data_IF_374897857108
#
_entry.id   IF_374897857108
#
_cell.length_a   1.000
_cell.length_b   1.000
_cell.length_c   1.000
_cell.angle_alpha   90.00
_cell.angle_beta   90.00
_cell.angle_gamma   90.00
#
_symmetry.space_group_name_H-M   'P 1'
#
loop_
_entity.id
_entity.type
_entity.pdbx_description
1 polymer ?
#
# COMPACT_ATOMS: atom_id res chain seq x y z
N UNK A 1 4.42 9.90 30.95
CA UNK A 1 5.96 9.67 30.44
C UNK A 1 5.96 8.51 29.66
N UNK A 2 6.71 8.73 28.99
CA UNK A 2 6.49 7.22 27.97
C UNK A 2 7.53 6.13 28.64
N UNK A 3 7.00 5.49 28.45
CA UNK A 3 7.80 4.31 28.88
C UNK A 3 9.40 3.35 28.21
N UNK A 4 9.18 4.24 26.79
CA UNK A 4 10.09 3.70 25.87
C UNK A 4 11.13 5.51 26.11
N UNK A 5 11.92 4.95 25.73
CA UNK A 5 13.16 6.44 25.82
C UNK A 5 13.79 6.08 24.18
N UNK A 6 13.51 5.11 23.41
CA UNK A 6 14.50 5.13 22.53
C UNK A 6 14.06 3.67 21.70
N UNK A 7 13.65 4.21 20.30
CA UNK A 7 13.29 2.74 19.49
C UNK A 7 14.48 1.96 19.28
N UNK A 8 14.48 0.79 18.67
CA UNK A 8 15.25 -0.12 18.09
C UNK A 8 16.45 0.60 17.04
N UNK A 9 15.78 1.47 16.14
CA UNK A 9 16.28 1.62 14.90
C UNK A 9 17.59 3.23 15.67
N UNK A 10 17.04 3.93 16.79
CA UNK A 10 17.32 5.02 17.14
C UNK A 10 19.06 4.28 17.90
N UNK A 11 19.01 3.16 18.50
CA UNK A 11 20.33 2.57 19.42
C UNK A 11 20.75 2.46 18.30
N UNK A 12 22.68 3.45 18.11
CA UNK A 12 23.76 3.13 17.53
C UNK A 12 24.82 3.26 18.15
N UNK A 13 26.16 2.77 17.72
CA UNK A 13 27.48 2.53 18.89
C UNK A 13 27.61 3.88 19.39
N UNK A 14 26.91 4.73 18.54
CA UNK A 14 27.66 6.56 19.67
C UNK A 14 26.69 6.64 20.82
N UNK A 15 26.05 5.47 21.11
CA UNK A 15 25.26 5.39 22.66
C UNK A 15 25.81 4.55 23.48
N UNK A 16 26.80 4.05 23.01
CA UNK A 16 27.58 3.17 23.65
C UNK A 16 27.95 3.72 24.99
N UNK A 17 27.93 2.67 26.26
CA UNK A 17 27.59 2.93 27.94
C UNK A 17 26.46 3.95 28.35
N UNK A 18 25.76 4.52 27.27
CA UNK A 18 24.38 4.95 27.89
C UNK A 18 23.40 3.58 28.26
N UNK A 19 22.44 4.22 29.60
CA UNK A 19 21.18 3.46 29.61
C UNK A 19 20.43 3.90 28.94
N UNK A 20 19.12 3.18 28.51
CA UNK A 20 18.16 3.02 27.62
C UNK A 20 17.09 2.10 28.47
N UNK A 21 15.90 2.93 28.13
CA UNK A 21 14.47 2.13 28.21
C UNK A 21 13.53 1.49 26.88
N UNK A 22 13.70 0.19 26.57
CA UNK A 22 13.19 -0.18 25.32
C UNK A 22 11.72 -0.75 25.79
N UNK A 23 10.80 -1.00 24.73
CA UNK A 23 9.84 -1.02 24.79
C UNK A 23 9.57 -2.01 23.69
N UNK A 24 8.43 -3.62 23.80
CA UNK A 24 8.80 -4.33 22.76
C UNK A 24 7.87 -5.87 22.74
N UNK A 25 8.31 -6.29 21.76
CA UNK A 25 7.51 -7.78 21.98
C UNK A 25 8.95 -8.95 21.82
N UNK A 26 8.51 -10.30 22.37
CA UNK A 26 9.98 -10.76 22.52
C UNK A 26 9.70 -11.82 20.95
N UNK A 27 10.69 -11.54 19.96
CA UNK A 27 11.07 -12.04 18.51
C UNK A 27 11.12 -13.62 18.62
N UNK A 28 12.22 -13.57 19.36
CA UNK A 28 13.23 -15.07 19.48
C UNK A 28 13.60 -14.59 20.57
N UNK A 29 14.22 -16.43 21.53
CA UNK A 29 14.76 -16.32 23.00
C UNK A 29 15.54 -17.25 22.27
N UNK A 30 16.90 -17.25 22.53
CA UNK A 30 17.91 -18.49 22.40
C UNK A 30 18.26 -18.47 23.64
N UNK A 31 18.59 -19.56 24.39
CA UNK A 31 19.41 -20.26 25.58
C UNK A 31 20.07 -20.89 25.10
N UNK A 32 21.55 -20.84 25.64
CA UNK A 32 22.70 -21.55 26.19
C UNK A 32 23.08 -21.94 26.98
N UNK A 33 22.66 -21.98 27.95
CA UNK A 33 22.91 -22.13 29.34
C UNK A 33 23.16 -20.97 29.93
N UNK A 34 24.56 -20.77 30.07
CA UNK A 34 25.44 -19.38 30.63
C UNK A 34 25.07 -18.17 30.00
N UNK A 35 24.34 -17.95 28.64
CA UNK A 35 24.42 -16.87 27.76
C UNK A 35 22.85 -17.20 27.19
N UNK A 36 22.21 -15.92 27.31
CA UNK A 36 21.06 -15.97 27.05
C UNK A 36 20.49 -14.92 25.96
N UNK A 37 19.59 -14.82 25.35
CA UNK A 37 19.50 -13.49 24.03
C UNK A 37 17.79 -13.61 24.11
N UNK A 38 17.49 -12.51 23.83
CA UNK A 38 16.40 -12.07 23.45
C UNK A 38 16.53 -11.27 22.41
N UNK A 39 15.59 -11.47 21.12
CA UNK A 39 15.19 -10.34 20.67
C UNK A 39 14.43 -9.84 20.42
N UNK A 40 14.59 -8.68 20.78
CA UNK A 40 13.39 -7.46 21.02
C UNK A 40 12.74 -7.16 19.66
N UNK A 41 11.48 -6.88 19.38
CA UNK A 41 10.95 -6.09 17.96
C UNK A 41 10.12 -4.79 18.76
N UNK A 42 10.62 -4.26 17.98
CA UNK A 42 9.67 -3.04 17.78
C UNK A 42 9.20 -2.35 16.30
N UNK A 43 8.61 -1.01 16.09
CA UNK A 43 8.45 -0.18 14.94
C UNK A 43 9.89 -0.25 14.08
N UNK A 44 10.70 0.15 14.76
CA UNK A 44 11.93 0.19 14.30
C UNK A 44 12.68 -0.94 13.79
N UNK A 45 12.58 -2.17 13.94
CA UNK A 45 13.38 -3.69 13.71
C UNK A 45 13.09 -3.73 15.17
N UNK A 46 14.49 -4.84 14.80
CA UNK A 46 15.17 -5.50 16.20
C UNK A 46 16.01 -5.41 16.83
N UNK A 47 16.36 -5.61 17.97
CA UNK A 47 17.13 -5.38 19.00
C UNK A 47 18.17 -6.40 20.05
N UNK A 48 19.10 -6.22 20.01
CA UNK A 48 19.48 -7.85 20.94
C UNK A 48 19.59 -7.39 22.11
N UNK A 49 19.10 -8.41 23.13
CA UNK A 49 19.30 -8.08 24.49
C UNK A 49 20.21 -9.52 24.90
N UNK A 50 21.06 -8.84 25.47
CA UNK A 50 22.04 -10.36 25.83
C UNK A 50 22.72 -10.53 27.70
N UNK A 51 22.19 -11.29 28.16
CA UNK A 51 22.12 -11.97 29.55
C UNK A 51 22.95 -12.87 29.39
N UNK A 52 24.40 -12.47 30.82
CA UNK A 52 25.37 -13.83 30.47
C UNK A 52 25.31 -14.09 32.07
N UNK A 53 25.37 -15.38 32.76
CA UNK A 53 25.61 -15.32 34.06
C UNK A 53 26.95 -14.84 34.53
N UNK A 54 27.46 -14.14 35.84
CA UNK A 54 28.37 -13.48 35.84
C UNK A 54 28.33 -12.07 35.76
N UNK A 55 27.65 -11.69 35.02
CA UNK A 55 27.65 -10.14 34.33
C UNK A 55 25.85 -9.69 34.63
N UNK A 56 25.33 -10.69 34.41
CA UNK A 56 23.83 -9.82 34.75
C UNK A 56 23.27 -10.92 35.85
N UNK A 57 22.60 -10.54 36.56
CA UNK A 57 21.86 -10.38 37.91
C UNK A 57 21.28 -11.89 37.90
N UNK A 58 21.29 -12.93 38.44
CA UNK A 58 20.23 -14.55 38.20
C UNK A 58 18.72 -14.10 38.30
N UNK A 59 18.22 -13.04 39.16
CA UNK A 59 17.17 -13.03 39.02
C UNK A 59 16.62 -12.65 37.39
N UNK A 60 17.23 -12.00 36.74
CA UNK A 60 16.74 -11.40 35.31
C UNK A 60 17.17 -12.55 34.67
N UNK A 61 17.86 -13.30 34.38
CA UNK A 61 18.81 -14.60 33.96
C UNK A 61 17.00 -15.67 34.31
N UNK A 62 17.14 -15.87 35.53
CA UNK A 62 15.51 -16.39 35.92
C UNK A 62 14.37 -16.41 35.39
N UNK A 63 13.86 -14.60 35.14
CA UNK A 63 12.84 -13.95 34.90
C UNK A 63 13.31 -14.26 33.13
N UNK A 64 14.16 -14.54 32.16
CA UNK A 64 14.06 -14.84 31.21
C UNK A 64 13.43 -16.03 30.59
N UNK A 65 13.27 -16.76 31.54
CA UNK A 65 12.99 -18.74 31.37
C UNK A 65 11.93 -18.37 31.26
N UNK A 66 10.71 -17.58 31.67
CA UNK A 66 9.49 -17.30 31.81
C UNK A 66 9.26 -16.81 30.94
N UNK A 67 9.83 -16.14 30.13
CA UNK A 67 9.04 -15.31 28.88
C UNK A 67 9.16 -16.36 27.78
N UNK A 68 7.66 -16.19 27.15
CA UNK A 68 7.41 -16.65 25.91
C UNK A 68 7.61 -15.73 25.09
N UNK A 69 7.67 -16.34 23.55
CA UNK A 69 7.45 -15.54 21.94
C UNK A 69 6.19 -14.36 22.22
N UNK A 70 6.48 -13.42 21.48
CA UNK A 70 5.49 -12.44 21.41
C UNK A 70 5.02 -11.96 23.19
N UNK A 71 5.44 -12.15 23.80
CA UNK A 71 5.50 -11.32 25.11
C UNK A 71 5.86 -10.17 25.15
N UNK A 72 4.79 -8.75 25.72
CA UNK A 72 5.51 -7.46 26.11
C UNK A 72 6.55 -7.32 26.63
N UNK A 73 7.77 -6.65 26.54
CA UNK A 73 8.36 -6.14 27.67
C UNK A 73 8.98 -4.92 27.83
N UNK A 74 9.06 -4.80 28.87
CA UNK A 74 9.60 -3.51 28.88
C UNK A 74 11.26 -3.84 29.25
N UNK A 75 12.42 -3.24 28.83
CA UNK A 75 13.94 -3.11 29.14
C UNK A 75 14.85 -2.15 29.40
N UNK A 76 15.04 -1.76 30.82
CA UNK A 76 15.81 -1.20 31.18
C UNK A 76 17.17 -1.55 31.23
N UNK A 77 18.22 -0.92 30.32
CA UNK A 77 19.58 -1.71 29.74
C UNK A 77 20.82 -1.22 29.68
N UNK A 78 21.85 -1.28 29.59
CA UNK A 78 23.46 -0.62 29.21
C UNK A 78 23.30 -0.62 27.61
N UNK A 79 23.47 -0.07 27.11
CA UNK A 79 24.03 -0.20 25.51
C UNK A 79 25.48 -0.78 25.56
N UNK A 80 26.09 -1.61 25.50
CA UNK A 80 27.45 -2.16 25.02
C UNK A 80 27.49 -2.59 22.94
N UNK A 81 28.48 -1.62 22.38
CA UNK A 81 29.11 -2.00 21.55
C UNK A 81 29.59 -3.53 21.20
N UNK A 82 29.10 -3.71 20.35
CA UNK A 82 29.49 -5.15 20.19
C UNK A 82 29.95 -5.61 18.64
N UNK A 83 30.17 -5.84 17.76
CA UNK A 83 30.65 -5.67 15.93
C UNK A 83 29.96 -7.25 15.94
N UNK A 84 29.89 -8.06 16.63
CA UNK A 84 29.39 -9.33 16.67
C UNK A 84 27.83 -9.44 16.57
N UNK A 85 27.08 -8.01 17.27
CA UNK A 85 25.66 -7.84 17.25
C UNK A 85 25.54 -7.43 16.35
N UNK A 86 23.94 -8.12 15.49
CA UNK A 86 23.13 -7.49 14.32
C UNK A 86 23.53 -5.75 13.82
N UNK A 87 23.42 -5.34 14.58
CA UNK A 87 23.23 -3.43 14.92
C UNK A 87 25.05 -3.13 15.35
N UNK A 88 25.47 -3.92 15.59
CA UNK A 88 27.09 -3.49 16.19
C UNK A 88 27.24 -3.18 17.68
N UNK A 89 25.69 -3.33 18.34
CA UNK A 89 25.37 -2.87 19.64
C UNK A 89 24.35 -4.20 20.28
N UNK A 90 24.26 -4.20 21.35
CA UNK A 90 23.66 -4.81 21.95
C UNK A 90 23.21 -4.03 23.60
N UNK A 91 21.97 -4.69 24.09
CA UNK A 91 21.82 -4.32 25.17
C UNK A 91 22.45 -5.14 26.50
N UNK A 92 23.13 -5.41 27.42
CA UNK A 92 22.75 -5.75 28.76
C UNK A 92 21.33 -5.50 29.56
N UNK A 93 20.64 -6.12 30.15
CA UNK A 93 19.55 -5.84 30.62
C UNK A 93 20.21 -5.39 32.15
N UNK A 94 19.39 -4.68 32.87
CA UNK A 94 19.47 -4.13 33.96
C UNK A 94 18.02 -4.16 34.91
N UNK A 95 16.90 -4.14 34.07
CA UNK A 95 15.48 -4.35 34.55
C UNK A 95 14.81 -4.93 33.79
N UNK A 96 14.04 -6.06 33.36
CA UNK A 96 12.93 -6.75 32.96
C UNK A 96 11.70 -6.77 33.23
N UNK A 97 10.94 -6.17 32.88
CA UNK A 97 9.79 -6.08 33.45
C UNK A 97 8.21 -6.41 32.27
N UNK A 98 7.77 -7.97 32.76
CA UNK A 98 7.06 -8.37 31.97
C UNK A 98 5.10 -7.67 31.88
N UNK A 99 5.32 -6.89 30.53
CA UNK A 99 4.17 -6.36 30.59
C UNK A 99 3.19 -6.71 30.34
N UNK A 100 3.05 -7.49 29.33
CA UNK A 100 1.74 -8.68 28.92
C UNK A 100 2.13 -10.12 28.51
N UNK A 101 1.92 -11.27 28.89
CA UNK A 101 2.42 -12.73 28.26
C UNK A 101 1.46 -12.61 27.36
N UNK A 102 2.01 -13.09 26.14
CA UNK A 102 1.73 -13.58 25.28
C UNK A 102 0.89 -15.18 25.65
N UNK A 103 -0.01 -15.49 25.36
CA UNK A 103 -0.74 -17.09 25.02
C UNK A 103 -0.17 -17.92 24.19
N UNK A 104 -0.02 -19.20 24.43
CA UNK A 104 0.59 -20.28 23.49
C UNK A 104 -0.55 -21.34 22.98
N UNK A 105 -0.30 -21.87 22.26
CA UNK A 105 0.54 -21.33 21.46
C UNK A 105 -0.07 -20.11 20.24
N UNK A 106 0.89 -19.52 19.38
CA UNK A 106 0.71 -18.13 18.69
C UNK A 106 -0.49 -18.83 17.83
N UNK A 107 -1.64 -17.79 17.21
CA UNK A 107 -2.05 -18.29 15.80
C UNK A 107 -1.39 -17.96 14.34
N UNK A 108 -0.29 -17.20 14.39
CA UNK A 108 0.69 -17.18 13.50
C UNK A 108 2.09 -17.14 13.65
N UNK A 109 3.02 -18.14 13.23
CA UNK A 109 4.31 -18.02 13.40
C UNK A 109 4.87 -16.37 12.79
N UNK A 110 5.72 -15.62 13.42
CA UNK A 110 6.33 -14.13 13.32
C UNK A 110 7.38 -14.24 12.83
N UNK A 111 8.04 -15.40 12.83
CA UNK A 111 9.65 -15.94 12.18
C UNK A 111 9.48 -16.51 11.49
N UNK A 112 8.56 -16.68 10.59
CA UNK A 112 8.20 -17.34 9.72
C UNK A 112 8.76 -18.30 8.99
N UNK A 113 9.33 -19.12 10.55
CA UNK A 113 9.76 -20.89 10.26
C UNK A 113 9.10 -21.57 9.67
N UNK A 114 7.59 -21.15 10.05
CA UNK A 114 6.26 -22.22 9.36
C UNK A 114 5.56 -21.45 8.94
N UNK A 115 5.68 -21.35 7.51
CA UNK A 115 4.78 -20.42 6.34
C UNK A 115 3.16 -20.67 6.32
N UNK A 116 2.26 -19.94 6.61
CA UNK A 116 0.96 -19.58 6.65
C UNK A 116 0.09 -19.52 4.98
N UNK A 117 -0.79 -20.17 4.73
CA UNK A 117 -1.84 -19.60 3.76
C UNK A 117 -1.85 -18.18 4.16
N UNK A 118 -2.92 -17.39 3.12
CA UNK A 118 -3.20 -16.02 2.75
C UNK A 118 -3.99 -16.06 3.98
N UNK A 119 -5.34 -16.86 4.41
CA UNK A 119 -6.73 -16.78 4.42
C UNK A 119 -6.23 -16.79 6.00
N UNK A 120 -5.49 -17.42 6.62
CA UNK A 120 -4.73 -17.84 8.23
C UNK A 120 -4.24 -16.01 8.68
N UNK A 121 -3.23 -15.77 7.54
CA UNK A 121 -2.85 -14.49 7.13
C UNK A 121 -3.77 -13.49 7.64
N UNK A 122 -4.76 -13.08 6.61
CA UNK A 122 -5.63 -12.62 6.94
C UNK A 122 -6.36 -12.33 8.46
N UNK A 123 -6.72 -13.38 8.53
CA UNK A 123 -7.84 -13.62 9.48
C UNK A 123 -6.87 -13.41 11.28
N UNK A 124 -5.86 -13.54 10.73
CA UNK A 124 -4.67 -13.15 12.17
C UNK A 124 -3.65 -11.82 11.45
N UNK A 125 -4.20 -10.63 10.96
CA UNK A 125 -3.48 -9.76 10.26
C UNK A 125 -2.82 -9.06 11.38
N UNK A 126 -3.19 -8.92 12.43
CA UNK A 126 -2.61 -8.40 13.95
C UNK A 126 -1.26 -9.24 14.08
N UNK A 127 -1.00 -10.21 13.72
CA UNK A 127 0.58 -10.98 13.96
C UNK A 127 0.86 -10.86 12.31
N UNK A 128 0.64 -10.94 11.70
CA UNK A 128 1.18 -11.18 10.16
C UNK A 128 1.60 -9.86 9.86
N UNK A 129 1.11 -8.73 10.56
CA UNK A 129 1.91 -7.10 10.63
C UNK A 129 2.93 -6.93 11.36
N UNK A 130 3.49 -8.44 12.25
CA UNK A 130 4.63 -8.00 12.89
C UNK A 130 5.55 -8.62 12.34
N UNK A 131 5.57 -9.38 10.67
CA UNK A 131 6.32 -9.68 9.90
C UNK A 131 7.03 -8.58 9.20
N UNK A 132 8.19 -8.16 9.21
CA UNK A 132 9.12 -6.86 8.56
C UNK A 132 8.80 -6.72 7.34
N UNK A 133 8.61 -7.66 6.64
CA UNK A 133 7.80 -7.86 4.94
C UNK A 133 6.39 -7.39 5.10
N UNK A 134 5.58 -7.48 5.81
CA UNK A 134 4.09 -7.31 5.69
C UNK A 134 3.56 -5.66 6.37
N UNK A 135 4.69 -5.32 7.41
CA UNK A 135 4.70 -3.77 7.58
C UNK A 135 5.19 -3.26 6.88
N UNK A 136 6.31 -3.59 5.75
CA UNK A 136 7.04 -2.68 5.28
C UNK A 136 6.09 -1.99 4.00
N UNK A 137 4.67 -3.12 3.50
CA UNK A 137 4.23 -2.82 2.32
C UNK A 137 2.49 -1.85 2.59
N UNK A 138 2.55 -1.79 4.50
CA UNK A 138 1.50 -1.17 4.87
C UNK A 138 2.35 0.34 5.05
N UNK A 139 3.60 0.23 5.52
CA UNK A 139 4.39 1.71 5.52
C UNK A 139 4.96 2.12 4.32
N UNK A 140 4.97 1.81 3.06
CA UNK A 140 5.22 2.13 1.46
C UNK A 140 3.76 2.72 1.72
N UNK A 141 2.22 2.01 1.85
CA UNK A 141 0.98 2.18 1.76
C UNK A 141 0.62 3.86 1.73
N UNK A 142 1.16 3.89 3.49
CA UNK A 142 0.84 5.21 3.97
C UNK A 142 2.09 6.28 2.96
N UNK A 143 2.84 6.05 2.84
CA UNK A 143 3.99 6.93 2.18
C UNK A 143 3.40 7.46 1.04
N UNK A 144 2.65 5.99 0.27
CA UNK A 144 2.65 6.81 -1.30
C UNK A 144 0.65 7.86 -1.18
N UNK A 145 -0.16 7.45 -0.12
CA UNK A 145 -1.15 7.81 0.04
C UNK A 145 -0.89 9.47 0.80
N UNK A 146 0.49 9.74 1.49
CA UNK A 146 0.27 11.13 1.81
C UNK A 146 1.59 11.81 0.86
N UNK A 147 2.14 11.05 0.17
CA UNK A 147 2.63 11.41 -1.40
C UNK A 147 1.44 12.15 -2.40
N UNK A 148 0.69 11.46 -2.15
CA UNK A 148 -0.29 11.68 -3.36
C UNK A 148 -1.19 13.10 -2.96
N UNK A 149 -1.90 12.88 -1.73
CA UNK A 149 -2.32 14.47 -0.97
C UNK A 149 -1.25 15.66 -0.98
N UNK A 150 -0.32 15.12 -0.75
CA UNK A 150 0.64 16.19 -0.82
C UNK A 150 0.88 17.28 -2.13
N UNK A 151 0.96 16.01 -3.22
CA UNK A 151 1.13 16.64 -4.49
C UNK A 151 -0.14 17.21 -5.15
N UNK A 152 -1.39 16.92 -4.40
CA UNK A 152 -2.07 17.45 -5.15
C UNK A 152 -2.96 18.88 -4.34
N UNK A 153 -2.26 18.97 -2.97
CA UNK A 153 -2.65 20.29 -2.49
C UNK A 153 -1.65 21.06 -3.17
N UNK A 154 -0.37 21.07 -2.90
CA UNK A 154 0.70 22.27 -4.05
C UNK A 154 0.01 22.20 -5.60
N UNK A 155 -0.56 21.51 -5.93
CA UNK A 155 -1.46 22.21 -7.35
C UNK A 155 -2.20 22.25 -7.35
N UNK A 156 -2.75 23.17 -6.58
CA UNK A 156 -4.25 23.93 -5.99
C UNK A 156 -5.14 23.34 -5.78
N UNK A 157 -5.26 22.12 -5.52
CA UNK A 157 -6.56 20.93 -5.13
C UNK A 157 -6.94 20.68 -4.17
N UNK A 158 -8.35 20.96 -3.70
CA UNK A 158 -9.06 21.01 -2.55
C UNK A 158 -9.12 19.88 -2.28
N UNK A 159 -9.21 18.80 -1.02
CA UNK A 159 -9.68 17.79 -0.64
C UNK A 159 -10.92 17.51 -0.07
N UNK A 160 -12.19 17.17 -0.94
CA UNK A 160 -13.45 16.71 -0.69
C UNK A 160 -14.28 15.66 0.03
N UNK A 161 -15.16 15.55 0.39
CA UNK A 161 -15.68 14.21 1.03
C UNK A 161 -17.14 14.20 0.54
N UNK A 162 -17.26 13.05 -0.29
CA UNK A 162 -18.81 12.99 -0.89
C UNK A 162 -19.66 11.50 -0.21
N UNK A 163 -20.61 11.60 -0.47
CA UNK A 163 -21.43 10.91 0.59
C UNK A 163 -20.90 9.17 0.27
N UNK A 164 -21.06 8.18 0.82
CA UNK A 164 -20.88 6.88 0.82
C UNK A 164 -21.45 6.05 0.72
N UNK A 165 -23.34 6.38 1.33
CA UNK A 165 -24.47 5.79 1.04
C UNK A 165 -25.23 7.05 0.23
N UNK A 166 -25.73 6.67 -1.35
CA UNK A 166 -26.23 7.01 -2.31
C UNK A 166 -27.67 5.98 -2.55
N UNK A 167 -28.72 7.07 -3.12
CA UNK A 167 -30.02 6.86 -3.44
C UNK A 167 -30.17 5.55 -4.35
N UNK A 168 -28.87 5.58 -5.53
CA UNK A 168 -29.23 5.24 -6.77
C UNK A 168 -27.75 4.53 -7.81
N UNK A 169 -27.45 4.05 -8.37
CA UNK A 169 -26.15 3.75 -9.06
C UNK A 169 -25.70 5.31 -9.71
N UNK A 170 -24.54 4.97 -9.28
CA UNK A 170 -23.22 6.16 -9.63
C UNK A 170 -22.84 6.11 -11.42
N UNK A 171 -22.47 4.77 -11.38
CA UNK A 171 -22.28 4.37 -12.92
C UNK A 171 -22.93 3.79 -14.19
N UNK A 172 -23.88 3.09 -13.24
CA UNK A 172 -25.16 1.82 -14.23
C UNK A 172 -24.13 0.81 -13.89
N UNK A 173 -24.74 -0.50 -14.02
CA UNK A 173 -24.32 -1.83 -13.76
C UNK A 173 -25.13 -2.77 -12.24
N UNK A 174 -24.56 -3.92 -12.12
CA UNK A 174 -25.12 -4.60 -11.20
C UNK A 174 -24.36 -4.65 -10.18
N UNK A 175 -23.28 -4.35 -9.83
CA UNK A 175 -22.24 -4.70 -8.41
C UNK A 175 -22.55 -3.63 -7.56
N UNK A 176 -23.61 -3.19 -6.92
CA UNK A 176 -24.05 -2.67 -6.02
C UNK A 176 -23.87 -3.22 -4.70
N UNK A 177 -23.76 -2.35 -3.48
CA UNK A 177 -24.25 -3.17 -1.98
C UNK A 177 -25.18 -2.56 -2.04
N UNK A 178 -26.31 -3.36 -2.03
CA UNK A 178 -27.80 -2.91 -1.46
C UNK A 178 -27.63 -2.70 0.26
N UNK A 179 -28.06 -1.62 0.86
CA UNK A 179 -28.08 -1.64 2.29
C UNK A 179 -29.81 -0.87 2.63
N UNK A 180 -30.22 -1.24 3.83
CA UNK A 180 -31.12 -0.64 4.52
C UNK A 180 -30.95 0.54 4.69
N UNK A 181 -31.38 1.51 4.27
CA UNK A 181 -30.95 2.82 5.07
C UNK A 181 -32.64 3.79 5.51
N UNK A 182 -32.89 3.17 6.98
CA UNK A 182 -34.43 3.57 7.85
C UNK A 182 -35.42 2.63 6.68
N UNK A 183 -36.15 3.59 5.97
CA UNK A 183 -37.22 2.73 5.36
C UNK A 183 -37.09 2.90 4.21
N UNK A 184 -35.58 2.93 3.47
CA UNK A 184 -35.61 2.97 2.00
C UNK A 184 -34.27 2.52 1.82
N UNK A 185 -34.37 1.84 0.56
CA UNK A 185 -33.02 1.00 0.17
C UNK A 185 -32.12 1.84 -0.06
N UNK A 186 -30.94 1.95 0.01
CA UNK A 186 -30.14 2.98 -0.36
C UNK A 186 -28.75 2.22 -0.78
N UNK A 187 -27.85 2.32 -1.56
CA UNK A 187 -26.30 1.82 -1.37
C UNK A 187 -25.22 2.37 -1.64
N UNK A 188 -24.07 1.46 -1.00
CA UNK A 188 -22.98 1.95 -0.77
C UNK A 188 -21.95 2.52 -2.39
N UNK A 189 -21.58 3.59 -2.41
CA UNK A 189 -20.74 4.17 -3.22
C UNK A 189 -19.53 3.31 -4.21
N UNK A 190 -19.67 3.00 -5.68
CA UNK A 190 -18.65 2.36 -6.47
C UNK A 190 -17.57 3.73 -6.62
N UNK A 191 -17.87 4.54 -6.48
CA UNK A 191 -17.18 6.19 -6.98
C UNK A 191 -17.48 7.00 -6.28
N UNK A 192 -16.79 8.18 -6.59
CA UNK A 192 -17.32 9.54 -6.14
C UNK A 192 -17.75 10.22 -7.06
N UNK A 193 -17.68 10.15 -8.77
CA UNK A 193 -17.80 10.30 -10.24
C UNK A 193 -18.37 11.44 -10.13
N UNK A 194 -20.22 11.09 -9.69
CA UNK A 194 -21.55 12.16 -9.57
C UNK A 194 -21.06 12.96 -8.71
N UNK A 195 -20.25 13.23 -8.04
CA UNK A 195 -20.34 14.27 -6.66
C UNK A 195 -18.98 15.36 -7.20
N UNK A 196 -18.11 14.37 -7.46
CA UNK A 196 -16.57 14.98 -7.82
C UNK A 196 -17.12 15.62 -9.29
N UNK A 197 -17.80 15.04 -10.33
CA UNK A 197 -18.51 16.51 -11.76
C UNK A 197 -19.20 17.36 -10.75
N UNK A 198 -20.27 17.45 -9.63
CA UNK A 198 -21.38 18.27 -9.50
C UNK A 198 -20.26 19.34 -9.00
N UNK A 199 -18.83 19.01 -7.99
CA UNK A 199 -18.52 19.99 -7.45
C UNK A 199 -17.32 21.01 -8.86
N UNK A 200 -17.62 20.58 -9.85
CA UNK A 200 -17.07 21.40 -11.42
C UNK A 200 -17.75 22.42 -11.36
N UNK A 201 -19.20 22.24 -11.08
CA UNK A 201 -20.04 23.39 -11.44
C UNK A 201 -20.10 24.60 -9.82
N UNK A 202 -19.32 24.61 -9.07
CA UNK A 202 -19.09 25.14 -7.60
C UNK A 202 -18.52 26.25 -7.60
N UNK A 203 -17.43 26.06 -8.34
CA UNK A 203 -16.41 27.13 -8.81
C UNK A 203 -14.50 26.45 -7.71
N UNK A 204 -15.00 25.31 -7.07
CA UNK A 204 -13.65 24.84 -6.62
C UNK A 204 -12.68 24.53 -7.55
N UNK A 205 -13.14 24.21 -9.31
CA UNK A 205 -12.28 24.01 -10.34
C UNK A 205 -11.23 22.62 -9.99
N UNK A 206 -11.04 22.70 -9.05
CA UNK A 206 -9.97 21.21 -8.71
C UNK A 206 -10.07 20.89 -7.78
N UNK A 207 -10.71 19.47 -7.90
CA UNK A 207 -10.99 18.61 -6.07
C UNK A 207 -10.22 17.38 -6.40
N UNK A 208 -10.24 16.87 -5.30
CA UNK A 208 -9.73 15.54 -4.91
C UNK A 208 -10.35 14.81 -3.75
N UNK A 209 -10.54 13.12 -3.64
CA UNK A 209 -11.00 12.57 -2.37
C UNK A 209 -10.23 11.61 -2.16
N UNK A 210 -9.87 11.25 -1.70
CA UNK A 210 -8.89 10.21 -1.17
C UNK A 210 -10.33 9.06 -0.27
N UNK A 211 -10.80 8.01 -0.66
CA UNK A 211 -11.50 7.66 0.16
C UNK A 211 -11.48 6.34 -0.46
N UNK A 212 -12.35 5.32 0.42
CA UNK A 212 -12.70 4.06 0.13
C UNK A 212 -14.45 4.24 -0.63
N UNK A 213 -14.30 3.00 -1.66
CA UNK A 213 -15.47 2.65 -2.32
C UNK A 213 -15.67 1.12 -2.39
N UNK A 214 -17.19 0.95 -3.14
CA UNK A 214 -17.24 -0.39 -2.52
C UNK A 214 -18.17 -0.89 -4.01
N UNK A 215 -17.25 -1.99 -4.28
CA UNK A 215 -18.06 -2.83 -5.94
C UNK A 215 -18.15 -4.57 -5.43
N UNK A 216 -19.55 -4.95 -5.68
CA UNK A 216 -20.16 -6.30 -5.42
C UNK A 216 -19.28 -7.21 -6.71
N UNK A 217 -18.00 -6.72 -6.46
CA UNK A 217 -17.75 -7.95 -7.57
C UNK A 217 -17.67 -9.76 -7.39
N UNK A 218 -18.63 -10.16 -8.19
CA UNK A 218 -18.72 -11.61 -8.14
C UNK A 218 -17.53 -12.49 -8.57
N UNK A 219 -16.48 -11.90 -9.10
CA UNK A 219 -15.08 -12.87 -9.61
C UNK A 219 -14.05 -12.92 -8.34
N UNK A 220 -13.76 -13.40 -8.25
CA UNK A 220 -12.28 -13.64 -7.15
C UNK A 220 -11.22 -13.56 -8.13
N UNK A 221 -10.64 -12.46 -8.31
CA UNK A 221 -9.40 -11.99 -8.77
C UNK A 221 -7.91 -11.76 -8.36
N UNK A 222 -7.62 -11.45 -8.44
CA UNK A 222 -5.78 -11.42 -7.93
C UNK A 222 -5.99 -9.55 -7.84
N UNK A 223 -6.37 -8.97 -8.54
CA UNK A 223 -6.23 -7.58 -8.75
C UNK A 223 -7.75 -7.03 -8.20
N UNK A 224 -8.41 -7.39 -8.13
CA UNK A 224 -10.34 -6.77 -7.84
C UNK A 224 -10.57 -7.48 -5.89
N UNK A 225 -10.65 -6.44 -5.34
CA UNK A 225 -11.73 -5.99 -4.24
C UNK A 225 -12.92 -5.58 -3.79
N UNK A 226 -13.83 -6.39 -2.75
CA UNK A 226 -15.29 -5.45 -3.27
C UNK A 226 -15.29 -3.71 -2.23
N UNK A 227 -14.06 -3.81 -1.40
CA UNK A 227 -13.67 -2.20 -0.60
C UNK A 227 -11.90 -2.24 -0.71
N UNK A 228 -12.44 -1.14 -1.62
CA UNK A 228 -11.14 -0.25 -2.55
C UNK A 228 -10.62 1.17 -2.05
N UNK A 229 -9.60 1.58 -1.15
CA UNK A 229 -9.05 2.97 -1.20
C UNK A 229 -8.40 3.77 -2.69
N UNK A 230 -9.23 4.76 -3.29
CA UNK A 230 -8.62 5.11 -4.20
C UNK A 230 -8.20 6.56 -4.09
N UNK A 231 -7.37 7.57 -4.95
CA UNK A 231 -7.22 8.61 -5.07
C UNK A 231 -7.86 9.01 -6.48
N UNK A 232 -9.21 9.73 -5.85
CA UNK A 232 -9.81 10.65 -7.10
C UNK A 232 -9.52 11.84 -7.44
N UNK A 233 -9.83 12.46 -8.30
CA UNK A 233 -9.38 13.57 -9.47
C UNK A 233 -10.30 14.00 -10.09
N UNK A 234 -11.07 15.41 -10.06
CA UNK A 234 -11.62 16.13 -11.21
C UNK A 234 -11.35 17.33 -11.40
N UNK A 235 -11.03 18.05 -12.42
CA UNK A 235 -10.38 19.17 -12.96
C UNK A 235 -11.78 20.12 -13.95
N UNK A 236 -12.15 21.29 -13.73
CA UNK A 236 -12.57 22.22 -14.44
C UNK A 236 -11.55 22.88 -15.32
N UNK A 237 -11.75 23.82 -16.35
CA UNK A 237 -11.60 24.55 -17.12
C UNK A 237 -10.33 23.52 -17.81
N UNK A 238 -9.88 22.34 -18.19
CA UNK A 238 -9.44 21.87 -19.26
C UNK A 238 -9.63 21.84 -20.94
N UNK A 239 -8.70 21.99 -21.65
CA UNK A 239 -8.60 22.31 -23.23
C UNK A 239 -9.32 20.64 -23.66
N UNK A 240 -8.97 19.66 -23.18
CA UNK A 240 -8.80 18.61 -23.56
C UNK A 240 -8.70 17.02 -22.90
N UNK A 241 -8.72 15.91 -22.92
CA UNK A 241 -8.49 14.95 -21.96
C UNK A 241 -7.00 14.88 -21.72
N UNK A 242 -5.76 15.51 -22.39
CA UNK A 242 -4.48 15.65 -22.28
C UNK A 242 -4.15 16.27 -20.89
N UNK A 243 -5.15 17.68 -20.25
CA UNK A 243 -4.58 17.68 -19.16
C UNK A 243 -5.28 17.22 -18.00
N UNK A 244 -5.85 16.36 -18.12
CA UNK A 244 -6.25 15.55 -16.82
C UNK A 244 -4.72 14.70 -17.17
N UNK A 245 -4.81 13.80 -18.11
CA UNK A 245 -3.24 12.80 -18.66
C UNK A 245 -1.74 13.22 -17.64
N UNK A 246 -1.82 14.74 -18.42
CA UNK A 246 -0.34 15.26 -17.51
C UNK A 246 -0.68 15.62 -16.25
N UNK A 247 -1.62 15.43 -15.53
CA UNK A 247 -1.64 15.62 -13.89
C UNK A 247 -1.63 14.33 -13.17
N UNK A 248 -2.30 13.17 -14.31
CA UNK A 248 -2.16 11.71 -13.53
C UNK A 248 -0.99 11.25 -14.13
N UNK A 249 0.01 11.77 -14.77
CA UNK A 249 1.59 11.17 -14.89
C UNK A 249 2.34 12.32 -14.31
N UNK A 250 2.24 12.95 -13.85
CA UNK A 250 3.11 13.93 -12.67
C UNK A 250 2.23 13.21 -11.10
N UNK A 251 1.77 13.01 -11.04
CA UNK A 251 1.03 12.73 -9.54
C UNK A 251 1.75 11.06 -9.66
N UNK A 252 1.41 10.19 -10.74
CA UNK A 252 1.80 9.15 -10.51
C UNK A 252 3.67 8.39 -10.38
N UNK A 253 3.91 9.74 -10.69
CA UNK A 253 5.89 9.66 -10.68
C UNK A 253 6.54 9.92 -9.42
N UNK A 254 5.49 10.95 -9.33
CA UNK A 254 5.65 11.42 -7.27
C UNK A 254 4.93 10.67 -6.72
N UNK A 255 4.32 9.70 -6.89
CA UNK A 255 3.65 8.63 -6.03
C UNK A 255 4.88 7.67 -5.84
N UNK A 256 5.69 7.38 -7.24
CA UNK A 256 6.29 6.20 -7.21
C UNK A 256 7.83 6.75 -6.93
N UNK A 257 7.87 7.48 -7.13
CA UNK A 257 9.20 8.74 -6.78
C UNK A 257 9.34 8.37 -4.71
N UNK A 258 8.46 8.90 -4.76
CA UNK A 258 7.54 8.80 -3.30
C UNK A 258 7.83 7.26 -2.23
N UNK A 259 7.62 6.27 -3.17
CA UNK A 259 7.75 4.72 -2.44
C UNK A 259 8.92 4.75 -3.00
N UNK A 260 10.01 4.99 -4.23
CA UNK A 260 11.31 4.71 -3.77
C UNK A 260 12.24 5.13 -2.62
N UNK A 261 11.48 6.06 -2.17
CA UNK A 261 12.44 6.65 -1.18
C UNK A 261 12.26 6.02 0.38
N UNK A 262 11.65 4.79 0.51
CA UNK A 262 11.55 3.76 1.09
C UNK A 262 12.79 2.59 1.35
N UNK A 263 13.52 3.17 1.61
CA UNK A 263 14.54 2.32 1.29
C UNK A 263 14.99 1.29 2.05
N UNK A 264 14.54 1.91 3.50
CA UNK A 264 14.51 0.78 4.61
C UNK A 264 13.29 -0.63 3.81
N UNK A 265 12.49 -0.13 4.07
CA UNK A 265 10.95 -1.37 4.00
C UNK A 265 11.36 -2.03 1.95
N UNK A 266 12.06 -1.01 1.38
CA UNK A 266 12.53 -1.59 -0.08
C UNK A 266 13.17 -2.78 0.12
N UNK A 267 14.54 -2.50 0.67
CA UNK A 267 15.51 -3.88 1.21
C UNK A 267 14.94 -4.80 1.85
N UNK A 268 13.99 -4.56 2.71
CA UNK A 268 13.37 -5.76 3.45
C UNK A 268 12.59 -6.73 2.50
N UNK A 269 12.11 -5.73 1.46
CA UNK A 269 10.79 -6.49 0.54
C UNK A 269 11.97 -7.20 -0.23
N UNK A 270 13.11 -7.19 -0.58
CA UNK A 270 14.05 -6.79 -1.85
C UNK A 270 13.69 -6.48 -3.23
N UNK A 271 13.44 -5.38 -3.29
CA UNK A 271 12.22 -4.80 -4.19
C UNK A 271 13.22 -3.31 -4.58
N UNK A 272 13.05 -3.31 -5.72
CA UNK A 272 14.07 -1.51 -6.47
C UNK A 272 13.03 -1.33 -7.41
N UNK A 273 13.02 0.28 -7.31
CA UNK A 273 11.82 0.81 -7.82
C UNK A 273 12.45 1.67 -8.85
N UNK A 274 11.91 1.76 -10.43
CA UNK A 274 13.26 2.49 -10.92
C UNK A 274 11.60 3.12 -11.47
N UNK A 275 12.35 5.50 -11.23
CA UNK A 275 11.30 6.31 -11.66
C UNK A 275 10.82 6.00 -13.08
N UNK A 276 9.59 5.96 -13.64
CA UNK A 276 9.59 5.93 -14.90
C UNK A 276 9.71 7.18 -15.28
N UNK A 277 10.40 7.39 -16.57
CA UNK A 277 10.37 8.63 -17.58
C UNK A 277 9.49 9.29 -18.23
N UNK A 278 9.57 10.89 -18.37
CA UNK A 278 8.49 11.35 -19.08
C UNK A 278 8.83 11.54 -20.87
N UNK A 279 7.31 11.97 -21.43
CA UNK A 279 6.50 11.58 -21.27
C UNK A 279 6.53 10.40 -21.46
N UNK A 280 5.70 9.45 -20.64
CA UNK A 280 4.76 8.26 -20.29
C UNK A 280 4.32 7.96 -21.29
N UNK A 281 4.43 6.67 -22.36
CA UNK A 281 4.09 6.19 -23.51
C UNK A 281 2.74 6.37 -23.91
N UNK A 282 1.98 6.93 -24.34
CA UNK A 282 1.05 6.82 -25.09
C UNK A 282 0.51 5.87 -26.78
N UNK A 283 -0.57 5.17 -26.56
CA UNK A 283 -1.21 4.43 -27.15
C UNK A 283 -2.40 4.26 -27.88
N UNK A 284 -3.16 3.89 -28.66
CA UNK A 284 -4.06 3.97 -28.62
C UNK A 284 -4.88 2.74 -28.90
N UNK A 285 -6.27 2.80 -28.27
CA UNK A 285 -6.66 1.08 -28.26
C UNK A 285 -6.81 0.22 -29.40
N UNK A 286 -6.91 1.08 -30.81
CA UNK A 286 -6.55 0.67 -31.85
C UNK A 286 -5.16 -0.25 -32.19
N UNK A 287 -4.29 0.06 -31.79
CA UNK A 287 -2.89 -0.32 -31.67
C UNK A 287 -2.84 -1.71 -30.58
N UNK A 288 -3.48 -0.71 -29.54
CA UNK A 288 -3.56 -2.19 -28.93
C UNK A 288 -4.71 -3.29 -28.95
N UNK A 289 -5.45 -3.66 -29.68
CA UNK A 289 -5.77 -4.74 -30.56
C UNK A 289 -5.01 -5.23 -31.58
N UNK A 290 -4.24 -4.44 -32.22
CA UNK A 290 -3.41 -4.63 -32.99
C UNK A 290 -2.39 -5.53 -32.66
N UNK A 291 -1.76 -5.44 -31.55
CA UNK A 291 -0.52 -5.73 -30.68
C UNK A 291 -1.18 -7.43 -29.99
N UNK A 292 -2.11 -6.56 -29.64
CA UNK A 292 -2.60 -8.53 -28.87
C UNK A 292 -3.61 -9.47 -30.08
N UNK A 293 -3.94 -8.74 -30.85
CA UNK A 293 -4.40 -10.12 -31.99
C UNK A 293 -3.24 -10.53 -33.10
N UNK A 294 -2.02 -9.79 -32.96
CA UNK A 294 -0.58 -10.44 -33.35
C UNK A 294 0.18 -11.13 -32.87
N UNK A 295 -0.26 -10.86 -31.07
CA UNK A 295 0.89 -11.86 -30.36
C UNK A 295 -0.34 -13.11 -29.76
N UNK A 296 -1.66 -13.46 -30.60
CA UNK A 296 -2.58 -14.72 -30.25
C UNK A 296 -3.50 -14.40 -29.31
N UNK A 297 -3.65 -13.11 -29.05
CA UNK A 297 -5.02 -12.71 -27.86
C UNK A 297 -5.86 -12.09 -28.84
N UNK A 298 -6.80 -12.87 -29.24
CA UNK A 298 -7.91 -12.39 -30.41
C UNK A 298 -8.95 -11.84 -29.31
N UNK A 299 -8.88 -9.97 -29.84
CA UNK A 299 -10.45 -9.34 -29.40
C UNK A 299 -10.54 -8.51 -30.23
N UNK A 300 -12.12 -8.58 -30.36
CA UNK A 300 -13.17 -7.94 -31.25
C UNK A 300 -12.86 -6.09 -30.75
N UNK A 301 -12.85 -5.40 -31.75
CA UNK A 301 -12.98 -4.08 -31.63
C UNK A 301 -14.04 -3.57 -30.65
N UNK A 302 -14.07 -2.97 -30.07
CA UNK A 302 -15.26 -2.98 -29.27
C UNK A 302 -15.33 -3.48 -27.69
N UNK A 303 -14.21 -4.77 -27.74
CA UNK A 303 -14.57 -5.77 -26.36
C UNK A 303 -13.56 -5.02 -25.05
N UNK A 304 -13.81 -4.61 -24.00
CA UNK A 304 -12.63 -4.73 -22.65
C UNK A 304 -11.70 -5.50 -22.78
N UNK A 305 -10.72 -4.50 -21.86
CA UNK A 305 -9.25 -5.72 -22.30
C UNK A 305 -9.25 -6.56 -21.20
N UNK A 306 -9.47 -7.94 -20.89
CA UNK A 306 -9.24 -9.06 -20.21
C UNK A 306 -8.05 -9.00 -19.26
N UNK A 307 -8.12 -9.70 -18.19
CA UNK A 307 -6.61 -10.04 -17.18
C UNK A 307 -5.53 -10.20 -18.02
N UNK A 308 -5.78 -11.13 -19.27
CA UNK A 308 -5.07 -11.81 -19.87
C UNK A 308 -4.50 -10.67 -20.85
N UNK A 309 -5.60 -10.00 -21.63
CA UNK A 309 -4.68 -9.16 -22.39
C UNK A 309 -3.75 -7.88 -21.57
N UNK A 310 -4.46 -7.93 -20.37
CA UNK A 310 -3.19 -6.88 -19.65
C UNK A 310 -2.29 -7.01 -19.76
N UNK A 311 -2.11 -8.23 -19.13
CA UNK A 311 -0.45 -9.22 -19.24
C UNK A 311 0.43 -9.26 -20.05
N UNK A 312 -0.38 -9.49 -21.47
CA UNK A 312 0.36 -9.72 -22.62
C UNK A 312 0.64 -8.44 -23.25
N UNK A 313 -0.10 -7.75 -22.98
CA UNK A 313 0.52 -5.79 -23.40
C UNK A 313 1.49 -5.37 -22.13
N UNK A 314 1.46 -5.69 -20.85
CA UNK A 314 2.58 -4.98 -20.24
C UNK A 314 3.43 -5.73 -20.83
N UNK A 315 3.84 -7.18 -20.58
CA UNK A 315 4.88 -7.76 -21.34
C UNK A 315 5.21 -6.96 -22.55
N UNK A 316 4.50 -6.86 -23.75
CA UNK A 316 4.98 -6.14 -24.93
C UNK A 316 5.55 -5.05 -24.43
N UNK A 317 4.93 -3.81 -23.93
CA UNK A 317 5.32 -2.62 -23.43
C UNK A 317 6.26 -2.74 -23.03
N UNK A 318 6.69 -3.57 -22.51
CA UNK A 318 8.25 -3.40 -21.92
C UNK A 318 9.38 -4.31 -22.80
N UNK A 319 9.10 -4.69 -23.28
CA UNK A 319 9.97 -5.86 -24.78
C UNK A 319 10.00 -4.34 -25.73
N UNK A 320 9.16 -4.19 -26.26
CA UNK A 320 9.33 -3.24 -27.29
C UNK A 320 9.23 -2.12 -27.22
N UNK A 321 8.98 -1.20 -25.60
CA UNK A 321 8.91 0.11 -25.83
C UNK A 321 9.40 0.36 -24.29
N UNK A 322 10.57 -0.54 -23.30
CA UNK A 322 10.96 -0.24 -21.80
C UNK A 322 9.97 0.50 -21.35
N UNK A 323 9.17 0.23 -21.52
CA UNK A 323 7.81 1.13 -20.43
C UNK A 323 7.23 0.18 -19.41
N UNK A 324 7.40 0.54 -18.29
CA UNK A 324 6.51 -0.12 -17.75
C UNK A 324 4.78 0.18 -17.27
N UNK A 325 4.82 2.08 -17.10
CA UNK A 325 3.74 2.58 -17.33
C UNK A 325 2.95 2.74 -18.68
N UNK A 326 1.94 3.43 -19.48
CA UNK A 326 1.52 3.77 -20.53
C UNK A 326 0.34 3.81 -20.26
N UNK A 327 -0.19 5.37 -21.03
CA UNK A 327 -2.18 4.95 -21.47
C UNK A 327 -2.25 4.32 -22.43
N UNK A 328 -3.65 3.75 -22.46
CA UNK A 328 -4.38 3.52 -23.73
C UNK A 328 -5.24 4.88 -23.84
N UNK A 329 -5.13 5.17 -25.10
CA UNK A 329 -5.97 6.28 -25.26
C UNK A 329 -7.27 6.07 -26.43
N UNK A 330 -8.33 6.94 -26.92
CA UNK A 330 -8.92 6.57 -27.89
C UNK A 330 -9.76 5.59 -28.05
N UNK A 331 -10.34 5.48 -26.51
CA UNK A 331 -11.44 3.98 -26.73
C UNK A 331 -12.53 4.13 -27.26
N UNK A 332 -13.56 3.00 -27.69
CA UNK A 332 -14.16 2.98 -28.27
C UNK A 332 -15.75 4.14 -27.72
N UNK A 333 -16.46 4.86 -28.19
CA UNK A 333 -17.57 5.59 -27.46
C UNK A 333 -18.15 4.18 -26.55
N UNK A 334 -18.81 3.34 -27.49
CA UNK A 334 -19.75 2.85 -27.05
C UNK A 334 -19.93 2.09 -25.61
N UNK A 335 -18.01 1.83 -25.24
CA UNK A 335 -17.86 1.09 -23.89
C UNK A 335 -17.70 1.85 -22.80
N UNK A 336 -17.15 3.19 -23.10
CA UNK A 336 -17.26 4.13 -21.87
C UNK A 336 -18.07 4.54 -21.14
N UNK A 337 -18.22 4.71 -20.26
CA UNK A 337 -19.83 5.69 -19.55
C UNK A 337 -20.25 6.72 -19.72
N UNK A 338 -21.47 6.85 -19.67
CA UNK A 338 -22.33 7.83 -20.29
C UNK A 338 -21.82 8.70 -20.52
N UNK A 339 -21.16 9.78 -19.53
CA UNK A 339 -20.74 11.19 -18.65
C UNK A 339 -19.40 11.16 -19.01
N UNK A 340 -18.49 10.40 -20.76
CA UNK A 340 -17.48 10.39 -21.12
C UNK A 340 -17.41 11.30 -22.53
N UNK A 341 -17.10 12.38 -22.75
CA UNK A 341 -16.89 13.14 -23.84
C UNK A 341 -16.87 12.59 -25.06
N UNK A 342 -17.47 12.66 -26.14
CA UNK A 342 -17.25 11.71 -27.27
C UNK A 342 -15.91 12.77 -27.85
N UNK A 343 -14.92 12.38 -28.88
CA UNK A 343 -13.88 12.92 -29.90
C UNK A 343 -14.12 12.82 -31.24
N UNK A 344 -14.86 11.50 -31.25
CA UNK A 344 -16.35 11.93 -32.51
C UNK A 344 -16.72 10.57 -32.39
N UNK A 345 -17.61 10.23 -33.59
CA UNK A 345 -18.47 8.85 -33.64
C UNK A 345 -17.94 7.74 -33.48
N UNK A 346 -16.94 7.71 -33.69
CA UNK A 346 -15.90 6.80 -33.32
C UNK A 346 -15.44 6.43 -32.05
N UNK A 347 -14.62 7.58 -31.12
CA UNK A 347 -13.58 7.32 -30.49
C UNK A 347 -14.20 8.22 -29.07
N UNK A 348 -14.41 8.17 -28.08
CA UNK A 348 -14.54 8.54 -26.72
C UNK A 348 -12.78 9.57 -26.23
N UNK A 349 -12.88 10.58 -25.50
CA UNK A 349 -12.03 10.81 -24.77
C UNK A 349 -11.42 10.14 -23.63
N UNK A 350 -11.68 9.25 -23.18
CA UNK A 350 -11.26 8.41 -22.15
C UNK A 350 -9.99 7.56 -22.47
N UNK A 351 -9.67 7.34 -21.16
CA UNK A 351 -7.94 7.06 -21.29
C UNK A 351 -8.25 6.08 -19.70
N UNK A 352 -7.21 5.05 -20.22
CA UNK A 352 -6.64 4.11 -18.30
C UNK A 352 -5.23 4.15 -18.85
N UNK A 353 -4.39 4.45 -17.69
CA UNK A 353 -3.09 3.98 -17.41
C UNK A 353 -2.64 2.70 -17.08
N UNK A 354 -1.88 2.00 -17.77
CA UNK A 354 -1.60 0.54 -16.96
C UNK A 354 -0.27 0.87 -16.57
N UNK A 355 0.16 -0.29 -15.71
CA UNK A 355 1.14 -0.47 -15.07
C UNK A 355 1.60 -1.81 -14.63
N UNK A 356 2.06 -2.43 -15.60
CA UNK A 356 2.79 -3.72 -15.42
C UNK A 356 1.90 -4.47 -15.95
N UNK A 357 1.39 -4.42 -16.96
CA UNK A 357 -0.15 -5.48 -17.38
C UNK A 357 -1.82 -5.34 -16.34
N UNK A 358 -1.46 -4.25 -15.93
CA UNK A 358 -2.52 -3.93 -14.49
C UNK A 358 -3.04 -2.50 -14.67
N UNK A 359 -4.69 -2.59 -15.07
CA UNK A 359 -4.74 -0.65 -14.92
C UNK A 359 -4.74 -0.09 -13.07
N UNK A 360 -4.09 0.68 -13.30
CA UNK A 360 -4.19 1.58 -12.21
C UNK A 360 -5.03 2.92 -12.07
N UNK A 361 -5.43 3.49 -13.06
CA UNK A 361 -6.33 4.35 -13.36
C UNK A 361 -7.34 4.48 -14.28
N UNK A 362 -8.11 5.06 -14.29
CA UNK A 362 -9.19 5.44 -15.43
C UNK A 362 -9.61 6.55 -15.22
N UNK A 363 -9.87 7.13 -16.71
CA UNK A 363 -10.32 8.80 -16.79
C UNK A 363 -10.65 9.37 -18.06
N UNK A 364 -11.28 10.22 -17.83
CA UNK A 364 -11.68 10.44 -19.46
C UNK A 364 -12.24 12.49 -19.27
N UNK A 365 -12.46 12.89 -20.04
CA UNK A 365 -12.76 14.38 -20.39
C UNK A 365 -14.24 13.81 -20.24
N UNK A 366 -15.30 14.73 -19.64
CA UNK A 366 -16.79 14.64 -19.25
C UNK A 366 -17.56 15.58 -20.17
N UNK A 367 -18.59 15.05 -20.42
CA UNK A 367 -20.05 16.02 -21.36
C UNK A 367 -20.52 16.99 -20.13
N UNK A 368 -20.63 18.25 -20.51
CA UNK A 368 -20.71 19.56 -19.35
C UNK A 368 -21.48 20.02 -20.04
#
# INVERSE_FOLDING_TARGET
MDMRSHYSDEITPKLDGREVSLCGWVHEIRDLGGLKFIILRDRGGFIQITAKKGTTNEEIMNKIDKISKESILKIDGLVVRNDKAPRGVEIIPRKIYMISRAKSPLPLDVTQKVRADLDTRLNNRFMDLRKPEIASIFKIRSKVLNVGRNFLIRNGFIEINSPKIIASASEGGTELFPISYFDREAFLAQSPQLYKQMMMATGLDRVFEVTTYFRAEEHDTRRHLNEVTAIDVEIAFIRDENDVINVLEDLIIEIINGASECHNELKILKKEIEIPKKPIKKITYDRVIDILNDNGKMIEWGDDLDTEAEKILGRIMMEEFNSELYFITKYPLEIKPFYTMPDNEKYSRAFDLGYKGVEISSGSQRIH
#
